data_IF_705755440764
#
_entry.id   IF_705755440764
#
_cell.length_a   1.000
_cell.length_b   1.000
_cell.length_c   1.000
_cell.angle_alpha   90.00
_cell.angle_beta   90.00
_cell.angle_gamma   90.00
#
_symmetry.space_group_name_H-M   'P 1'
#
loop_
_entity.id
_entity.type
_entity.pdbx_description
1 polymer ?
#
# COMPACT_ATOMS: atom_id res chain seq x y z
N UNK A 1 -15.63 -0.32 -2.55
CA UNK A 1 -14.55 -1.52 -2.44
C UNK A 1 -13.65 -1.39 -1.55
N UNK A 2 -12.63 -2.47 -0.56
CA UNK A 2 -12.12 -2.43 0.65
C UNK A 2 -11.17 -1.21 0.14
N UNK A 3 -10.76 -0.60 1.36
CA UNK A 3 -9.03 0.39 1.17
C UNK A 3 -8.35 -0.08 1.98
N UNK A 4 -7.35 -0.50 1.88
CA UNK A 4 -6.21 -0.60 2.44
C UNK A 4 -5.10 0.44 2.46
N UNK A 5 -4.56 0.56 3.89
CA UNK A 5 -3.18 1.49 4.20
C UNK A 5 -1.68 0.35 4.22
N UNK A 6 -0.90 0.66 3.31
CA UNK A 6 0.22 -0.14 3.17
C UNK A 6 1.30 0.82 3.70
N UNK A 7 1.94 0.39 4.77
CA UNK A 7 3.08 0.63 5.05
C UNK A 7 4.02 0.22 4.60
N UNK A 8 5.23 0.67 4.50
CA UNK A 8 6.11 0.46 3.47
C UNK A 8 7.53 0.74 4.38
N UNK A 9 8.22 -0.44 4.68
CA UNK A 9 9.88 -0.22 4.56
C UNK A 9 11.01 -0.50 3.75
N UNK A 10 11.69 0.33 3.93
CA UNK A 10 13.20 0.09 2.41
C UNK A 10 13.90 -1.04 2.99
N UNK A 11 14.17 -1.87 2.36
CA UNK A 11 15.43 -3.28 2.53
C UNK A 11 16.38 -2.57 2.64
N UNK A 12 17.58 -2.96 2.65
CA UNK A 12 19.34 -2.68 2.89
C UNK A 12 19.24 -2.75 1.19
N UNK A 13 18.44 -3.45 0.04
CA UNK A 13 18.32 -3.71 -1.40
C UNK A 13 18.19 -1.82 -1.78
N UNK A 14 16.83 -1.49 -1.58
CA UNK A 14 15.90 -0.90 -1.30
C UNK A 14 16.80 0.89 -1.18
N UNK A 15 17.62 0.40 0.06
CA UNK A 15 18.41 1.68 0.53
C UNK A 15 19.50 2.07 -0.56
N UNK A 16 20.22 0.67 -0.74
CA UNK A 16 20.96 0.69 -1.62
C UNK A 16 21.00 1.42 -2.92
N UNK A 17 19.83 1.20 -3.52
CA UNK A 17 19.05 1.78 -5.11
C UNK A 17 18.66 2.88 -4.92
N UNK A 18 18.42 3.70 -3.30
CA UNK A 18 17.40 5.01 -3.88
C UNK A 18 17.51 6.25 -4.71
N UNK A 19 18.41 6.03 -5.25
CA UNK A 19 18.22 7.12 -6.64
C UNK A 19 17.04 6.48 -8.01
N UNK A 20 16.74 5.22 -7.72
CA UNK A 20 15.84 4.87 -8.53
C UNK A 20 14.75 4.78 -7.92
N UNK A 21 14.55 5.54 -7.16
CA UNK A 21 13.08 5.22 -6.10
C UNK A 21 11.94 5.93 -6.12
N UNK A 22 12.27 7.56 -7.24
CA UNK A 22 10.75 7.64 -8.07
C UNK A 22 10.31 6.81 -8.81
N UNK A 23 11.03 6.42 -9.61
CA UNK A 23 10.55 5.40 -10.99
C UNK A 23 10.17 4.37 -10.20
N UNK A 24 10.20 3.52 -9.29
CA UNK A 24 9.68 2.43 -8.75
C UNK A 24 8.78 2.88 -7.96
N UNK A 25 8.70 3.95 -7.70
CA UNK A 25 7.35 4.62 -6.78
C UNK A 25 5.97 4.67 -7.99
N UNK A 26 6.40 5.19 -9.64
CA UNK A 26 5.76 5.22 -10.18
C UNK A 26 4.88 3.87 -10.55
N UNK A 27 5.86 3.10 -10.72
CA UNK A 27 5.56 1.36 -11.54
C UNK A 27 5.31 0.71 -10.31
N UNK A 28 5.35 0.92 -9.33
CA UNK A 28 4.22 0.23 -7.87
C UNK A 28 2.72 0.40 -7.99
N UNK A 29 2.93 1.82 -7.78
CA UNK A 29 0.97 2.40 -8.06
C UNK A 29 0.55 2.12 -9.62
N UNK A 30 1.51 2.11 -10.59
CA UNK A 30 1.01 1.47 -11.73
C UNK A 30 -0.06 0.42 -11.47
N UNK A 31 0.90 -0.77 -10.87
CA UNK A 31 0.49 -2.13 -10.96
C UNK A 31 -0.70 -1.72 -9.68
N UNK A 32 -0.62 -1.32 -8.95
CA UNK A 32 -2.22 -1.05 -7.59
C UNK A 32 -2.88 -0.49 -8.44
N UNK A 33 -2.91 0.50 -9.55
CA UNK A 33 -3.93 1.35 -10.07
C UNK A 33 -4.80 0.21 -11.26
N UNK A 34 -4.05 -0.90 -11.76
CA UNK A 34 -4.74 -2.00 -12.61
C UNK A 34 -5.43 -2.76 -11.66
N UNK A 35 -5.35 -3.19 -10.75
CA UNK A 35 -6.35 -3.63 -9.58
C UNK A 35 -7.30 -2.98 -9.07
N UNK A 36 -7.25 -1.93 -9.20
CA UNK A 36 -8.48 -1.15 -8.17
C UNK A 36 -8.03 0.76 -8.77
N UNK A 37 -7.49 1.40 -7.59
CA UNK A 37 -7.32 2.53 -7.39
C UNK A 37 -6.56 3.67 -6.40
N UNK A 38 -5.40 3.67 -7.05
CA UNK A 38 -4.54 4.78 -5.77
C UNK A 38 -5.59 5.91 -4.91
N UNK A 39 -5.22 6.01 -3.98
CA UNK A 39 -6.30 7.19 -3.58
C UNK A 39 -5.11 7.92 -2.48
N UNK A 40 -3.83 7.13 -2.62
CA UNK A 40 -2.53 8.53 -2.29
C UNK A 40 -1.51 7.78 -1.97
N UNK A 41 -0.39 8.53 -2.11
CA UNK A 41 0.93 7.99 -1.68
C UNK A 41 1.45 9.07 -1.21
N UNK A 42 2.59 8.75 -0.28
CA UNK A 42 3.41 9.48 0.93
C UNK A 42 4.85 8.86 1.27
N UNK A 43 5.59 9.95 0.91
CA UNK A 43 6.68 9.66 1.24
C UNK A 43 7.50 9.95 2.96
N UNK A 44 7.14 9.03 3.87
CA UNK A 44 7.18 9.87 5.23
C UNK A 44 8.65 9.31 5.96
N UNK A 45 8.68 10.68 6.81
CA UNK A 45 9.81 10.23 7.75
C UNK A 45 9.30 8.98 9.25
N UNK A 46 10.64 8.35 9.60
CA UNK A 46 10.35 7.89 10.64
C UNK A 46 10.36 6.30 10.75
N UNK A 47 9.41 5.19 11.22
CA UNK A 47 9.43 4.03 11.08
C UNK A 47 9.20 3.51 9.74
N UNK A 48 8.34 4.58 9.21
CA UNK A 48 8.10 3.33 8.11
C UNK A 48 8.07 4.93 6.86
N UNK A 49 8.68 4.70 5.81
CA UNK A 49 9.63 4.95 4.31
C UNK A 49 8.65 5.93 3.85
N UNK A 50 7.31 4.75 3.17
CA UNK A 50 5.55 4.81 2.26
C UNK A 50 4.76 4.76 3.10
N UNK A 51 4.25 5.71 2.52
CA UNK A 51 2.63 4.82 3.16
C UNK A 51 1.47 5.17 1.68
N UNK A 52 0.94 4.22 1.25
CA UNK A 52 -0.02 3.89 -0.10
C UNK A 52 -1.20 3.69 0.72
N UNK A 53 -2.15 4.42 -0.36
CA UNK A 53 -3.64 4.17 0.37
C UNK A 53 -4.47 3.60 -0.80
N UNK A 54 -4.38 2.45 -0.54
CA UNK A 54 -5.34 1.90 -2.21
C UNK A 54 -6.87 1.01 -1.85
N UNK A 55 -7.92 1.31 -2.96
CA UNK A 55 -9.11 0.56 -3.19
C UNK A 55 -8.43 -0.84 -4.30
N UNK A 56 -9.10 -1.84 -3.62
CA UNK A 56 -8.87 -3.22 -4.54
C UNK A 56 -10.54 -4.06 -4.32
N UNK A 57 -10.96 -4.47 -5.46
CA UNK A 57 -12.18 -5.44 -5.64
C UNK A 57 -12.30 -6.27 -3.89
N UNK A 58 -10.97 -7.14 -3.81
CA UNK A 58 -11.20 -7.87 -2.56
C UNK A 58 -9.67 -8.18 -1.86
N UNK A 59 -9.98 -9.16 -1.09
CA UNK A 59 -8.45 -9.57 -0.36
C UNK A 59 -7.23 -9.37 -1.27
N UNK A 60 -7.83 -10.65 -2.09
CA UNK A 60 -6.89 -11.73 -3.21
C UNK A 60 -6.27 -10.64 -3.82
N UNK A 61 -6.88 -9.50 -4.38
CA UNK A 61 -6.47 -8.38 -5.13
C UNK A 61 -5.25 -7.91 -4.83
N UNK A 62 -5.60 -7.09 -3.35
CA UNK A 62 -4.29 -6.41 -2.76
C UNK A 62 -3.20 -7.76 -2.09
N UNK A 63 -3.43 -8.69 -2.15
CA UNK A 63 -2.53 -9.43 -1.29
C UNK A 63 -1.62 -9.97 -3.05
N UNK A 64 -1.92 -9.74 -3.92
CA UNK A 64 -1.27 -10.44 -5.50
C UNK A 64 -0.10 -8.97 -5.45
N UNK A 65 -0.99 -7.73 -5.29
CA UNK A 65 0.15 -7.10 -5.75
C UNK A 65 1.14 -6.52 -4.58
N UNK A 66 0.68 -7.05 -3.35
CA UNK A 66 1.87 -7.13 -2.33
C UNK A 66 3.16 -7.94 -2.48
N UNK A 67 2.20 -9.37 -2.89
CA UNK A 67 3.21 -10.51 -3.01
C UNK A 67 4.38 -9.98 -4.46
N UNK A 68 3.83 -9.49 -5.00
CA UNK A 68 4.64 -8.79 -6.52
C UNK A 68 5.58 -7.89 -6.40
N UNK A 69 5.48 -6.88 -5.28
CA UNK A 69 6.23 -6.01 -4.33
C UNK A 69 7.06 -6.28 -3.67
N UNK A 70 6.81 -7.90 -2.96
CA UNK A 70 7.67 -8.37 -2.06
C UNK A 70 8.55 -8.68 -2.78
N UNK A 71 8.35 -9.41 -3.64
CA UNK A 71 9.38 -10.46 -4.68
C UNK A 71 10.55 -9.20 -5.61
N UNK A 72 10.00 -8.27 -5.53
CA UNK A 72 11.06 -6.91 -6.53
C UNK A 72 11.88 -7.29 -5.07
N UNK A 73 12.02 -7.11 -3.78
CA UNK A 73 12.52 -7.19 -2.89
C UNK A 73 13.17 -5.45 -2.04
N UNK A 74 12.74 -4.35 -2.84
CA UNK A 74 13.03 -3.07 -2.05
C UNK A 74 12.12 -2.37 -1.54
N UNK A 75 11.45 -3.18 -0.69
CA UNK A 75 10.41 -2.84 0.50
C UNK A 75 9.88 -3.51 0.93
N UNK A 76 9.38 -4.09 2.68
CA UNK A 76 8.73 -4.83 3.54
C UNK A 76 7.72 -3.68 3.71
N UNK A 77 6.50 -5.15 3.64
CA UNK A 77 5.14 -4.23 4.00
C UNK A 77 4.47 -4.48 5.38
N UNK A 78 3.32 -4.11 5.56
CA UNK A 78 2.35 -4.15 6.52
C UNK A 78 1.24 -3.18 6.57
N UNK A 79 0.48 -4.49 5.80
CA UNK A 79 -0.79 -3.34 5.25
C UNK A 79 -2.21 -3.77 6.08
N UNK A 80 -2.84 -2.85 6.19
CA UNK A 80 -4.23 -2.69 7.08
C UNK A 80 -5.41 -2.44 6.34
N UNK A 81 -6.30 -2.69 6.72
CA UNK A 81 -7.83 -2.95 6.36
C UNK A 81 -8.22 -1.78 6.76
N UNK A 82 -8.69 -0.89 6.36
CA UNK A 82 -9.32 0.64 6.68
C UNK A 82 -10.58 0.59 6.64
N UNK A 83 -11.65 1.28 7.07
CA UNK A 83 -12.97 1.44 7.70
C UNK A 83 -12.96 2.74 7.52
N UNK A 84 -14.26 3.66 6.37
CA UNK A 84 -14.21 4.46 6.93
C UNK A 84 -15.31 5.11 7.95
N UNK A 85 -15.41 6.20 8.13
CA UNK A 85 -15.87 6.84 9.86
C UNK A 85 -17.56 6.52 9.65
N UNK A 86 -18.17 6.55 8.20
CA UNK A 86 -19.61 5.91 7.34
C UNK A 86 -19.27 4.70 7.68
N UNK A 87 -18.82 3.89 7.53
CA UNK A 87 -18.65 2.09 7.75
C UNK A 87 -18.40 2.13 9.16
N UNK A 88 -17.71 2.81 10.10
CA UNK A 88 -17.38 2.24 11.46
C UNK A 88 -18.60 2.82 12.19
N UNK A 89 -19.26 3.90 11.70
CA UNK A 89 -21.03 4.42 12.31
C UNK A 89 -21.75 3.15 12.13
N UNK A 90 -21.73 2.44 10.75
CA UNK A 90 -22.68 1.46 10.38
C UNK A 90 -22.16 0.10 11.14
N UNK A 91 -21.31 0.25 11.28
CA UNK A 91 -20.94 -1.03 12.00
C UNK A 91 -21.12 -1.48 13.87
N UNK A 92 -20.82 0.06 14.21
CA UNK A 92 -21.52 0.40 15.40
C UNK A 92 -23.49 0.37 16.01
N UNK A 93 -24.04 0.14 14.65
CA UNK A 93 -25.64 0.45 14.97
C UNK A 93 -25.93 -1.35 15.03
N UNK A 94 -25.20 -2.17 14.22
CA UNK A 94 -25.39 -3.49 14.51
C UNK A 94 -24.82 -4.42 15.80
N UNK A 95 -23.89 -3.59 16.86
CA UNK A 95 -23.38 -4.26 17.88
C UNK A 95 -25.11 -4.75 18.94
#
# INVERSE_FOLDING_TARGET
MPIYVCLMKLTEQGIRNIKGAPKRIEEVNKVFGRRGKVLGFYVTMGEYDYMGIYETPNDESIMTALLSLGAAGNVRTTTLKAFTPEEFAEMITHM
#
